data_IF_526301341084
#
_entry.id   IF_526301341084
#
_cell.length_a   1.000
_cell.length_b   1.000
_cell.length_c   1.000
_cell.angle_alpha   90.00
_cell.angle_beta   90.00
_cell.angle_gamma   90.00
#
_symmetry.space_group_name_H-M   'P 1'
#
loop_
_entity.id
_entity.type
_entity.pdbx_description
1 polymer ?
#
# COMPACT_ATOMS: atom_id res chain seq x y z
N UNK A 1 24.90 2.06 16.54
CA UNK A 1 23.75 1.71 18.04
C UNK A 1 22.33 1.00 17.48
N UNK A 2 22.39 -0.30 17.54
CA UNK A 2 21.80 -1.26 16.82
C UNK A 2 20.61 -1.23 18.29
N UNK A 3 19.38 -0.30 17.32
CA UNK A 3 17.91 -0.52 18.39
C UNK A 3 17.55 -2.03 18.52
N UNK A 4 17.76 -1.99 19.97
CA UNK A 4 16.58 -3.39 20.31
C UNK A 4 15.57 -3.78 19.95
N UNK A 5 15.42 -4.16 18.71
CA UNK A 5 13.95 -4.67 17.84
C UNK A 5 13.19 -5.74 18.87
N UNK A 6 12.83 -5.24 20.05
CA UNK A 6 12.09 -5.89 21.06
C UNK A 6 10.46 -6.21 20.49
N UNK A 7 10.56 -7.39 20.14
CA UNK A 7 8.95 -7.40 19.36
C UNK A 7 7.75 -7.05 20.22
N UNK A 8 6.75 -6.69 19.72
CA UNK A 8 5.70 -6.06 20.81
C UNK A 8 4.40 -7.05 20.57
N UNK A 9 3.80 -7.67 20.74
CA UNK A 9 2.67 -8.41 20.23
C UNK A 9 1.01 -7.15 20.31
N UNK A 10 0.42 -7.73 18.95
CA UNK A 10 -1.01 -6.98 19.18
C UNK A 10 -2.49 -7.61 18.98
N UNK A 11 -3.19 -7.77 19.78
CA UNK A 11 -3.79 -8.64 19.61
C UNK A 11 -5.07 -8.16 19.39
N UNK A 12 -5.90 -8.75 18.47
CA UNK A 12 -7.02 -7.51 18.04
C UNK A 12 -8.02 -8.85 17.79
N UNK A 13 -9.92 -8.65 18.42
CA UNK A 13 -10.68 -9.32 18.49
C UNK A 13 -11.55 -8.94 16.98
N UNK A 14 -11.59 -10.46 16.09
CA UNK A 14 -12.42 -9.78 15.01
C UNK A 14 -13.96 -11.06 15.00
N UNK A 15 -14.81 -10.40 14.10
CA UNK A 15 -15.77 -12.00 13.93
C UNK A 15 -14.98 -13.00 13.02
N UNK A 16 -16.04 -13.54 12.88
CA UNK A 16 -15.36 -15.12 11.72
C UNK A 16 -15.46 -14.33 10.29
N UNK A 17 -16.55 -13.60 10.28
CA UNK A 17 -16.83 -12.86 8.74
C UNK A 17 -15.58 -11.59 8.80
N UNK A 18 -15.31 -11.30 9.32
CA UNK A 18 -14.38 -10.00 9.07
C UNK A 18 -12.73 -10.81 9.38
N UNK A 19 -12.44 -11.67 9.44
CA UNK A 19 -11.65 -12.75 9.76
C UNK A 19 -11.32 -13.09 8.65
N UNK A 20 -12.34 -13.47 7.33
CA UNK A 20 -12.39 -13.76 6.05
C UNK A 20 -12.37 -12.90 4.93
N UNK A 21 -13.02 -11.61 5.37
CA UNK A 21 -12.44 -10.55 4.87
C UNK A 21 -11.33 -10.30 4.75
N UNK A 22 -10.20 -9.63 5.70
CA UNK A 22 -8.96 -9.94 5.84
C UNK A 22 -8.28 -10.61 5.36
N UNK A 23 -8.53 -11.75 5.17
CA UNK A 23 -7.62 -13.14 4.76
C UNK A 23 -7.67 -13.25 3.04
N UNK A 24 -9.15 -13.07 2.11
CA UNK A 24 -8.94 -12.28 1.23
C UNK A 24 -8.60 -10.93 0.49
N UNK A 25 -8.55 -9.89 1.16
CA UNK A 25 -7.83 -9.04 1.15
C UNK A 25 -6.47 -8.71 0.98
N UNK A 26 -5.82 -9.88 1.87
CA UNK A 26 -4.43 -10.22 2.23
C UNK A 26 -3.84 -10.76 0.93
N UNK A 27 -4.66 -11.56 0.78
CA UNK A 27 -4.24 -13.06 -0.52
C UNK A 27 -4.51 -12.02 -1.77
N UNK A 28 -5.55 -10.84 -1.83
CA UNK A 28 -5.65 -10.10 -3.45
C UNK A 28 -4.60 -9.61 -3.12
N UNK A 29 -3.69 -9.03 -2.64
CA UNK A 29 -2.33 -8.37 -2.59
C UNK A 29 -0.85 -8.96 -2.24
N UNK A 30 -1.31 -10.67 -2.26
CA UNK A 30 -0.27 -11.47 -2.18
C UNK A 30 0.44 -11.56 -0.73
N UNK A 31 -0.08 -11.01 0.49
CA UNK A 31 0.18 -10.63 1.76
C UNK A 31 -0.12 -11.47 2.37
N UNK A 32 0.79 -11.71 3.85
CA UNK A 32 -0.05 -12.83 4.76
C UNK A 32 -0.93 -12.02 5.45
N UNK A 33 -1.78 -12.47 6.17
CA UNK A 33 -3.00 -12.17 7.31
C UNK A 33 -2.24 -10.91 8.21
N UNK A 34 -1.34 -11.24 8.95
CA UNK A 34 -0.24 -10.52 9.89
C UNK A 34 0.43 -9.24 9.17
N UNK A 35 1.05 -9.32 7.73
CA UNK A 35 1.67 -8.24 6.83
C UNK A 35 0.61 -7.33 6.42
N UNK A 36 -0.80 -7.95 5.77
CA UNK A 36 -2.08 -6.68 5.66
C UNK A 36 -2.31 -5.91 6.75
N UNK A 37 -2.14 -6.32 7.73
CA UNK A 37 -3.04 -5.62 8.80
C UNK A 37 -1.90 -4.71 9.43
N UNK A 38 -0.79 -5.55 9.36
CA UNK A 38 0.75 -4.39 9.65
C UNK A 38 0.76 -3.35 8.97
N UNK A 39 0.50 -3.76 7.38
CA UNK A 39 0.67 -2.01 6.97
C UNK A 39 -0.35 -0.90 6.74
N UNK A 40 -1.12 -1.47 6.75
CA UNK A 40 -2.72 -1.27 7.27
C UNK A 40 -2.34 -0.05 8.50
N UNK A 41 -2.09 -1.32 9.69
CA UNK A 41 -1.99 0.16 10.74
C UNK A 41 -0.64 0.65 10.82
N UNK A 42 0.02 1.08 9.66
CA UNK A 42 1.30 2.14 9.67
C UNK A 42 0.73 2.97 8.86
N UNK A 43 -0.88 2.92 8.21
CA UNK A 43 -0.92 3.95 6.84
C UNK A 43 -0.84 3.58 5.92
N UNK A 44 -0.42 2.53 5.55
CA UNK A 44 0.11 1.83 4.12
C UNK A 44 -1.64 1.34 3.49
N UNK A 45 -1.52 1.84 2.35
CA UNK A 45 -2.56 1.14 1.69
C UNK A 45 -2.25 -0.37 0.66
N UNK A 46 -2.58 -1.18 1.39
CA UNK A 46 -1.56 -2.05 0.55
C UNK A 46 -2.26 -2.39 -1.23
N UNK A 47 -1.52 -2.93 -2.55
CA UNK A 47 -2.26 -2.57 -3.56
C UNK A 47 -2.45 -4.50 -4.19
N UNK A 48 -3.38 -4.60 -4.71
CA UNK A 48 -3.38 -5.99 -5.25
C UNK A 48 -2.29 -6.35 -6.37
N UNK A 49 -1.89 -7.56 -6.49
CA UNK A 49 -0.84 -7.99 -7.23
C UNK A 49 -1.75 -7.57 -8.58
N UNK A 50 -0.50 -6.78 -9.06
CA UNK A 50 -0.84 -6.58 -10.88
C UNK A 50 -0.66 -8.20 -11.24
N UNK A 51 -1.25 -8.22 -12.52
CA UNK A 51 -0.65 -9.52 -13.64
C UNK A 51 0.05 -10.00 -14.20
N UNK A 52 0.81 -10.89 -14.50
CA UNK A 52 2.08 -11.12 -14.74
C UNK A 52 2.92 -10.51 -15.92
N UNK A 53 2.27 -10.31 -17.13
CA UNK A 53 2.00 -9.29 -18.30
C UNK A 53 2.49 -7.71 -17.83
N UNK A 54 1.75 -6.91 -16.79
CA UNK A 54 2.56 -5.59 -16.17
C UNK A 54 3.72 -5.95 -15.99
N UNK A 55 4.42 -7.19 -15.36
CA UNK A 55 6.08 -6.95 -15.10
C UNK A 55 6.41 -7.08 -16.10
N UNK A 56 6.28 -8.01 -17.45
CA UNK A 56 7.10 -8.11 -18.46
C UNK A 56 7.03 -6.80 -19.03
N UNK A 57 5.63 -6.00 -19.45
CA UNK A 57 5.74 -4.54 -19.94
C UNK A 57 6.44 -3.83 -19.10
N UNK A 58 6.56 -3.70 -18.00
CA UNK A 58 7.49 -3.05 -16.99
C UNK A 58 9.06 -3.29 -17.19
N UNK A 59 9.54 -4.49 -17.15
CA UNK A 59 10.76 -4.85 -17.59
C UNK A 59 11.26 -5.05 -18.70
N UNK A 60 10.38 -4.73 -19.80
CA UNK A 60 10.95 -4.15 -21.05
C UNK A 60 10.75 -2.62 -21.28
N UNK A 61 10.58 -1.84 -20.51
CA UNK A 61 10.41 -0.47 -20.09
C UNK A 61 11.93 -0.15 -19.62
N UNK A 62 12.22 -0.55 -18.86
CA UNK A 62 13.14 -1.03 -17.84
C UNK A 62 14.82 -1.00 -18.83
N UNK A 63 14.35 -2.15 -19.96
CA UNK A 63 15.36 -2.55 -20.93
C UNK A 63 15.70 -1.68 -21.87
N UNK A 64 14.58 -0.74 -22.31
CA UNK A 64 14.38 0.39 -23.16
C UNK A 64 15.10 1.58 -22.64
N UNK A 65 15.11 1.87 -21.37
CA UNK A 65 15.80 2.57 -20.54
C UNK A 65 17.05 2.91 -21.06
N UNK A 66 17.35 1.21 -20.32
CA UNK A 66 19.18 0.56 -20.71
C UNK A 66 19.60 0.60 -21.87
N UNK A 67 18.75 0.55 -23.02
CA UNK A 67 19.18 0.73 -24.28
C UNK A 67 19.69 2.31 -24.98
N UNK A 68 18.52 3.14 -24.54
CA UNK A 68 19.11 4.10 -24.74
C UNK A 68 19.81 4.70 -23.90
N UNK A 69 20.54 4.96 -23.00
CA UNK A 69 21.19 5.31 -22.41
C UNK A 69 22.60 5.51 -23.21
N UNK A 70 22.83 7.16 -22.53
CA UNK A 70 24.01 7.60 -23.63
C UNK A 70 23.41 7.58 -25.22
N UNK A 71 22.68 7.28 -25.79
CA UNK A 71 21.89 7.78 -27.10
C UNK A 71 21.10 9.16 -27.20
N UNK A 72 20.53 9.03 -26.43
CA UNK A 72 19.92 10.37 -25.81
C UNK A 72 21.02 11.46 -25.02
N UNK A 73 19.96 12.81 -25.26
CA UNK A 73 20.26 13.78 -24.27
C UNK A 73 20.25 13.51 -23.12
N UNK A 74 20.54 14.15 -22.50
CA UNK A 74 20.96 13.83 -20.66
C UNK A 74 19.75 14.62 -20.48
N UNK A 75 18.91 15.74 -21.04
CA UNK A 75 17.44 16.14 -20.64
C UNK A 75 16.52 15.01 -21.51
N UNK A 76 16.51 14.00 -21.96
CA UNK A 76 15.58 13.20 -22.32
C UNK A 76 15.85 12.20 -21.46
N UNK A 77 17.39 11.66 -21.27
CA UNK A 77 16.52 10.35 -20.37
C UNK A 77 16.47 10.81 -19.26
N UNK A 78 16.95 12.16 -18.12
CA UNK A 78 16.25 12.38 -17.28
C UNK A 78 14.58 12.34 -16.92
N UNK A 79 14.19 12.60 -17.50
CA UNK A 79 12.61 12.34 -18.27
C UNK A 79 12.44 11.13 -18.47
N UNK A 80 12.56 10.72 -18.87
CA UNK A 80 12.28 9.37 -19.09
C UNK A 80 13.25 8.34 -17.94
N UNK A 81 13.73 8.75 -17.00
CA UNK A 81 14.18 7.71 -15.77
C UNK A 81 12.56 8.36 -15.11
N UNK A 82 12.23 9.85 -14.80
CA UNK A 82 11.51 10.70 -14.11
C UNK A 82 10.23 9.94 -14.00
N UNK A 83 9.53 9.84 -15.89
CA UNK A 83 8.54 8.89 -15.64
C UNK A 83 8.81 7.67 -15.78
N UNK A 84 9.75 6.82 -15.38
CA UNK A 84 9.42 5.11 -15.64
C UNK A 84 9.04 5.56 -13.76
N UNK A 85 10.22 6.49 -12.87
CA UNK A 85 10.08 6.35 -11.59
C UNK A 85 8.52 6.49 -10.97
N UNK A 86 8.01 7.48 -11.53
CA UNK A 86 6.49 7.86 -11.36
C UNK A 86 5.29 6.90 -11.81
N UNK A 87 5.62 6.20 -12.83
CA UNK A 87 4.72 4.56 -13.15
C UNK A 87 5.09 3.52 -12.01
N UNK A 88 6.07 3.86 -11.31
CA UNK A 88 6.37 2.93 -10.36
C UNK A 88 5.50 2.95 -8.98
N UNK A 89 6.26 4.36 -8.89
CA UNK A 89 4.88 4.84 -7.72
C UNK A 89 3.66 4.72 -7.72
N UNK A 90 3.30 5.19 -9.00
CA UNK A 90 1.72 5.44 -8.86
C UNK A 90 1.27 3.53 -8.85
N UNK A 91 1.90 2.57 -9.34
CA UNK A 91 1.27 1.31 -9.86
C UNK A 91 1.83 0.16 -8.68
N UNK A 92 3.04 0.22 -8.58
CA UNK A 92 3.37 -0.35 -7.70
C UNK A 92 3.69 -0.62 -6.19
N UNK A 93 4.28 0.64 -5.77
CA UNK A 93 4.31 1.30 -4.82
C UNK A 93 2.96 1.60 -3.68
N UNK A 94 2.52 1.07 -2.49
CA UNK A 94 2.01 1.16 -1.83
C UNK A 94 1.58 2.47 -1.54
N UNK A 95 0.54 3.30 -1.36
CA UNK A 95 0.57 4.76 -1.03
C UNK A 95 -0.25 4.65 0.46
N UNK A 96 0.97 5.69 1.11
CA UNK A 96 0.82 6.00 2.71
C UNK A 96 -0.18 7.27 3.29
N UNK A 97 -1.16 6.83 4.16
CA UNK A 97 -1.90 8.04 4.65
C UNK A 97 -0.71 9.29 5.88
N UNK A 98 -0.92 9.49 6.25
CA UNK A 98 0.13 10.86 6.89
C UNK A 98 -1.33 10.74 7.99
N UNK A 99 -0.36 10.90 9.48
CA UNK A 99 -1.08 11.31 10.49
C UNK A 99 -2.54 11.87 10.26
N UNK A 100 -2.19 13.22 9.90
CA UNK A 100 -3.58 13.93 9.60
C UNK A 100 -4.54 13.10 8.64
N UNK A 101 -4.41 12.22 7.87
CA UNK A 101 -5.37 11.56 7.15
C UNK A 101 -5.99 10.89 7.88
N UNK A 102 -4.97 9.96 8.78
CA UNK A 102 -5.81 9.21 9.35
C UNK A 102 -6.88 9.72 10.17
N UNK A 103 -6.51 10.39 11.08
CA UNK A 103 -7.28 11.42 11.76
C UNK A 103 -8.41 11.48 11.40
N UNK A 104 -8.55 12.36 10.51
CA UNK A 104 -9.88 12.64 9.58
C UNK A 104 -10.75 11.52 8.95
N UNK A 105 -9.99 9.97 8.53
CA UNK A 105 -11.10 8.94 8.10
C UNK A 105 -11.37 8.55 9.49
N UNK A 106 -10.74 8.49 10.45
CA UNK A 106 -11.63 7.88 12.06
C UNK A 106 -12.89 8.23 12.41
N UNK A 107 -12.36 10.02 12.09
CA UNK A 107 -13.45 10.75 13.00
C UNK A 107 -15.17 10.53 11.81
N UNK A 108 -14.87 10.57 10.75
CA UNK A 108 -16.12 9.29 9.78
C UNK A 108 -16.50 8.28 10.34
N UNK A 109 -15.47 7.05 10.90
CA UNK A 109 -16.17 5.89 12.00
C UNK A 109 -16.87 6.17 12.81
N UNK A 110 -16.40 7.27 13.64
CA UNK A 110 -17.25 7.33 15.10
C UNK A 110 -18.60 7.90 14.90
N UNK A 111 -19.22 8.62 13.47
CA UNK A 111 -20.09 9.33 13.49
C UNK A 111 -21.56 7.84 13.75
N UNK A 112 -21.63 6.95 12.71
CA UNK A 112 -22.26 5.83 12.52
C UNK A 112 -23.00 5.27 13.87
N UNK A 113 -22.38 5.63 15.28
CA UNK A 113 -22.77 4.87 16.16
C UNK A 113 -23.90 5.77 17.08
N UNK A 114 -24.35 6.64 16.80
CA UNK A 114 -24.86 7.94 17.82
C UNK A 114 -26.90 7.94 17.11
N UNK A 115 -27.15 6.66 17.95
CA UNK A 115 -29.00 6.79 17.54
C UNK A 115 -29.34 7.29 18.64
N UNK A 116 -29.95 7.90 19.22
CA UNK A 116 -31.13 7.96 20.15
C UNK A 116 -31.38 7.30 20.91
N UNK A 117 -30.77 7.21 22.42
CA UNK A 117 -31.12 6.11 23.51
C UNK A 117 -32.83 6.22 23.98
N UNK A 118 -33.52 5.49 23.26
CA UNK A 118 -34.60 5.40 24.26
C UNK A 118 -34.55 4.98 25.50
N UNK A 119 -34.64 5.68 26.58
CA UNK A 119 -34.52 4.74 27.44
C UNK A 119 -34.66 6.22 28.76
N UNK A 120 -35.80 6.94 29.17
CA UNK A 120 -36.04 8.08 29.87
C UNK A 120 -37.63 8.56 29.69
#
# INVERSE_FOLDING_TARGET
>A
MLLNDKKARIELRVTQSEKKKIAKLAESCGLSQSEYVRQRTLGYAPRTVLPDVFFHFYQMLCRLCDEVADKVSPDTERKLIETVDEIQQQLLLPEKSTAKQICKEVTTWQQQASGPSRYG
#
